data_IF_999717384860
#
_entry.id   IF_999717384860
#
_cell.length_a   1.000
_cell.length_b   1.000
_cell.length_c   1.000
_cell.angle_alpha   90.00
_cell.angle_beta   90.00
_cell.angle_gamma   90.00
#
_symmetry.space_group_name_H-M   'P 1'
#
loop_
_entity.id
_entity.type
_entity.pdbx_description
1 polymer ?
#
# COMPACT_ATOMS: atom_id res chain seq x y z
N UNK A 1 -75.83 39.90 -28.21
CA UNK A 1 -74.21 39.66 -29.04
C UNK A 1 -73.62 39.33 -27.52
N UNK A 2 -72.81 38.03 -27.15
CA UNK A 2 -72.00 38.00 -26.19
C UNK A 2 -71.09 37.77 -26.53
N UNK A 3 -69.71 38.41 -25.71
CA UNK A 3 -68.21 38.21 -25.92
C UNK A 3 -67.98 37.05 -24.61
N UNK A 4 -66.82 36.48 -24.58
CA UNK A 4 -65.91 35.70 -23.85
C UNK A 4 -65.09 36.60 -23.40
N UNK A 5 -64.40 36.17 -22.18
CA UNK A 5 -63.63 36.80 -21.34
C UNK A 5 -61.87 35.66 -21.62
N UNK A 6 -61.18 36.59 -21.91
CA UNK A 6 -59.94 36.18 -22.41
C UNK A 6 -58.80 35.22 -20.63
N UNK A 7 -58.30 34.30 -21.27
CA UNK A 7 -57.48 33.56 -20.39
C UNK A 7 -56.26 34.09 -20.08
N UNK A 8 -55.85 34.41 -18.75
CA UNK A 8 -54.95 35.24 -18.68
C UNK A 8 -53.54 33.97 -18.51
N UNK A 9 -52.56 34.40 -18.87
CA UNK A 9 -51.24 33.13 -19.36
C UNK A 9 -50.49 33.30 -17.82
N UNK A 10 -50.80 33.16 -17.02
CA UNK A 10 -50.45 32.84 -15.56
C UNK A 10 -49.42 31.40 -15.58
N UNK A 11 -49.99 30.22 -16.06
CA UNK A 11 -49.74 29.26 -16.15
C UNK A 11 -48.26 28.22 -16.52
N UNK A 12 -47.42 29.10 -17.82
CA UNK A 12 -47.00 29.12 -18.29
C UNK A 12 -45.23 29.01 -17.34
N UNK A 13 -45.00 30.31 -16.74
CA UNK A 13 -44.15 31.24 -15.56
C UNK A 13 -43.75 30.06 -14.74
N UNK A 14 -44.55 29.58 -14.16
CA UNK A 14 -44.48 28.52 -12.63
C UNK A 14 -43.70 26.78 -13.40
N UNK A 15 -44.45 26.58 -14.40
CA UNK A 15 -43.21 25.54 -15.41
C UNK A 15 -42.19 25.62 -15.48
N UNK A 16 -41.72 26.81 -16.33
CA UNK A 16 -40.22 27.06 -16.35
C UNK A 16 -39.55 27.47 -15.15
N UNK A 17 -39.82 27.72 -13.98
CA UNK A 17 -38.98 27.84 -12.70
C UNK A 17 -38.75 26.74 -11.60
N UNK A 18 -40.19 25.52 -12.42
CA UNK A 18 -39.93 24.88 -11.88
C UNK A 18 -39.18 23.74 -12.71
N UNK A 19 -38.43 23.45 -13.57
CA UNK A 19 -37.29 23.07 -15.14
C UNK A 19 -36.61 23.70 -14.58
N UNK A 20 -36.43 25.07 -13.88
CA UNK A 20 -34.42 25.50 -13.73
C UNK A 20 -33.90 24.70 -12.20
N UNK A 21 -34.65 24.20 -11.58
CA UNK A 21 -34.51 23.47 -10.36
C UNK A 21 -34.01 22.32 -10.17
N UNK A 22 -34.29 21.51 -11.47
CA UNK A 22 -34.11 19.90 -11.66
C UNK A 22 -32.75 19.86 -12.12
N UNK A 23 -32.18 20.44 -12.27
CA UNK A 23 -30.19 20.66 -12.91
C UNK A 23 -29.65 20.44 -11.69
N UNK A 24 -29.73 20.76 -10.52
CA UNK A 24 -28.75 20.20 -9.77
C UNK A 24 -28.82 18.57 -9.62
N UNK A 25 -28.79 18.13 -10.62
CA UNK A 25 -28.47 16.39 -10.75
C UNK A 25 -26.76 16.27 -10.33
N UNK A 26 -26.72 15.99 -9.25
CA UNK A 26 -25.30 15.23 -8.68
C UNK A 26 -24.06 15.73 -9.70
N UNK A 27 -23.42 16.95 -9.18
CA UNK A 27 -22.19 17.35 -9.17
C UNK A 27 -21.08 16.20 -9.16
N UNK A 28 -20.46 15.61 -10.30
CA UNK A 28 -19.59 14.12 -10.53
C UNK A 28 -18.29 14.96 -9.78
N UNK A 29 -17.74 14.27 -9.49
CA UNK A 29 -16.52 14.04 -9.13
C UNK A 29 -15.54 14.95 -10.46
N UNK A 30 -14.76 16.16 -10.57
CA UNK A 30 -14.14 16.66 -11.88
C UNK A 30 -13.00 15.24 -12.47
N UNK A 31 -12.51 14.93 -13.88
CA UNK A 31 -12.13 13.79 -14.01
C UNK A 31 -10.60 14.30 -13.50
N UNK A 32 -10.01 12.83 -13.04
CA UNK A 32 -8.82 13.17 -12.66
C UNK A 32 -7.60 13.88 -13.34
N UNK A 33 -6.97 14.84 -12.79
CA UNK A 33 -6.05 15.93 -13.26
C UNK A 33 -4.67 15.10 -13.19
N UNK A 34 -4.08 14.63 -14.78
CA UNK A 34 -2.69 14.30 -14.40
C UNK A 34 -1.73 16.03 -14.69
N UNK A 35 -1.16 16.25 -13.14
CA UNK A 35 -0.32 17.23 -12.97
C UNK A 35 1.02 16.72 -13.99
N UNK A 36 1.83 17.41 -14.96
CA UNK A 36 2.80 17.24 -15.42
C UNK A 36 3.98 17.59 -14.55
N UNK A 37 4.06 18.61 -13.69
CA UNK A 37 5.27 19.58 -13.36
C UNK A 37 4.58 20.09 -11.73
N UNK A 38 5.85 20.42 -11.44
CA UNK A 38 5.97 21.37 -9.93
C UNK A 38 4.91 19.87 -8.80
N UNK A 39 4.73 20.06 -7.76
CA UNK A 39 3.79 19.42 -6.66
C UNK A 39 3.11 19.58 -6.26
N UNK A 40 1.79 19.46 -6.36
CA UNK A 40 0.32 19.73 -5.81
C UNK A 40 0.28 20.25 -4.56
N UNK A 41 -0.37 21.26 -3.48
CA UNK A 41 0.01 21.28 -2.51
C UNK A 41 -1.15 20.67 -1.94
N UNK A 42 -2.44 20.19 -2.50
CA UNK A 42 -3.24 19.42 -2.22
C UNK A 42 -3.42 17.92 -2.72
N UNK A 43 -4.25 17.05 -1.95
CA UNK A 43 -4.17 15.70 -2.60
C UNK A 43 -5.32 16.19 -3.66
N UNK A 44 -6.33 16.96 -3.49
CA UNK A 44 -7.76 16.45 -3.98
C UNK A 44 -7.48 17.69 -5.34
N UNK A 45 -6.24 17.96 -5.18
CA UNK A 45 -5.49 18.72 -7.02
C UNK A 45 -5.77 17.91 -7.74
N UNK A 46 -5.48 16.35 -7.58
CA UNK A 46 -5.53 15.27 -8.34
C UNK A 46 -7.15 14.94 -9.63
N UNK A 47 -7.50 15.27 -8.43
CA UNK A 47 -9.16 14.60 -8.15
C UNK A 47 -8.76 12.83 -8.41
N UNK A 48 -7.75 12.27 -8.00
CA UNK A 48 -7.79 10.81 -7.89
C UNK A 48 -8.89 10.32 -6.89
N UNK A 49 -9.04 10.93 -5.93
CA UNK A 49 -10.41 10.67 -4.35
C UNK A 49 -10.67 11.58 -4.24
N UNK A 50 -11.77 11.81 -3.45
CA UNK A 50 -12.34 12.49 -2.34
C UNK A 50 -12.98 12.22 -1.12
N UNK A 51 -13.09 12.44 -0.18
CA UNK A 51 -13.79 12.80 1.10
C UNK A 51 -15.15 13.08 0.35
N UNK A 52 -15.94 12.14 0.40
CA UNK A 52 -17.63 13.26 0.08
C UNK A 52 -18.42 12.19 1.64
N UNK A 53 -19.75 12.69 1.46
CA UNK A 53 -20.35 12.37 2.64
C UNK A 53 -19.78 10.85 3.33
N UNK A 54 -18.96 11.19 4.35
CA UNK A 54 -18.24 10.27 5.05
C UNK A 54 -17.58 9.36 4.42
N UNK A 55 -17.61 9.37 3.14
CA UNK A 55 -16.61 8.14 2.94
C UNK A 55 -15.35 8.48 1.67
N UNK A 56 -14.20 7.97 1.63
CA UNK A 56 -13.60 7.97 0.31
C UNK A 56 -13.78 7.86 -0.99
N UNK A 57 -14.36 8.82 -1.71
CA UNK A 57 -14.65 7.93 -3.19
C UNK A 57 -13.54 8.21 -4.01
N UNK A 58 -13.21 6.67 -4.63
CA UNK A 58 -12.49 7.06 -5.69
C UNK A 58 -12.70 7.98 -7.25
N UNK A 59 -12.34 8.21 -7.97
CA UNK A 59 -12.92 8.82 -9.00
C UNK A 59 -12.72 7.69 -10.04
N UNK A 60 -13.41 8.06 -11.50
CA UNK A 60 -13.64 7.10 -12.61
C UNK A 60 -12.28 6.99 -13.21
N UNK A 61 -12.29 5.62 -13.41
CA UNK A 61 -11.14 4.84 -13.94
C UNK A 61 -10.07 4.63 -12.70
N UNK A 62 -9.85 4.88 -11.63
CA UNK A 62 -9.17 4.99 -10.45
C UNK A 62 -8.88 3.56 -10.10
N UNK A 63 -8.55 2.88 -10.42
CA UNK A 63 -8.68 1.23 -10.07
C UNK A 63 -8.10 0.62 -8.59
N UNK A 64 -8.89 0.59 -8.12
CA UNK A 64 -8.57 -0.09 -6.62
C UNK A 64 -7.51 -1.67 -6.43
N UNK A 65 -6.58 -2.13 -5.86
CA UNK A 65 -5.93 -3.61 -6.07
C UNK A 65 -5.38 -3.70 -4.83
N UNK A 66 -5.09 -4.89 -4.88
CA UNK A 66 -4.72 -5.49 -3.33
C UNK A 66 -3.62 -6.86 -3.96
N UNK A 67 -2.66 -7.31 -2.91
CA UNK A 67 -1.26 -7.79 -2.86
C UNK A 67 -1.82 -9.25 -1.91
N UNK A 68 -1.38 -10.33 -2.73
CA UNK A 68 -1.35 -11.73 -2.26
C UNK A 68 -0.67 -11.84 -0.95
N UNK A 69 -0.35 -10.98 -0.66
CA UNK A 69 1.09 -10.89 0.70
C UNK A 69 1.23 -9.16 0.74
N UNK A 70 0.71 -8.17 1.90
CA UNK A 70 1.31 -7.11 1.92
C UNK A 70 2.11 -6.45 2.60
N UNK A 71 3.13 -5.44 1.81
CA UNK A 71 4.29 -4.77 3.13
C UNK A 71 3.27 -4.21 4.55
N UNK A 72 4.16 -4.52 4.96
CA UNK A 72 3.98 -4.19 6.79
C UNK A 72 4.62 -3.16 6.89
N UNK A 73 3.69 -1.66 7.75
CA UNK A 73 3.87 -0.50 8.02
C UNK A 73 2.90 0.02 9.53
N UNK A 74 3.44 -0.77 10.42
CA UNK A 74 2.78 -0.85 11.64
C UNK A 74 1.50 -1.44 11.65
N UNK A 75 1.01 -2.23 11.11
CA UNK A 75 -0.34 -2.54 11.01
C UNK A 75 -0.92 -1.55 10.05
N UNK A 76 -0.88 -0.38 9.38
CA UNK A 76 -1.48 0.37 8.52
C UNK A 76 -1.99 -0.24 7.45
N UNK A 77 -3.33 -0.53 7.56
CA UNK A 77 -3.87 -1.03 6.42
C UNK A 77 -3.84 0.10 4.76
N UNK A 78 -3.79 -0.84 4.11
CA UNK A 78 -3.63 0.10 2.50
C UNK A 78 -4.62 -0.06 1.22
N UNK A 79 -5.28 1.47 1.07
CA UNK A 79 -6.02 1.38 -0.41
C UNK A 79 -5.22 1.41 -1.18
N UNK A 80 -4.81 0.49 -2.20
CA UNK A 80 -4.18 0.94 -3.30
C UNK A 80 -4.69 1.45 -4.29
N UNK A 81 -4.50 2.21 -5.40
CA UNK A 81 -5.05 2.23 -6.82
C UNK A 81 -3.64 2.93 -7.70
N UNK A 82 -4.05 2.22 -8.82
CA UNK A 82 -3.44 3.17 -9.92
C UNK A 82 -4.78 3.34 -10.99
N UNK A 83 -4.25 4.48 -11.73
CA UNK A 83 -5.04 5.54 -12.58
C UNK A 83 -4.11 5.43 -13.77
N UNK A 84 -4.51 5.27 -15.49
CA UNK A 84 -3.71 5.70 -15.95
C UNK A 84 -4.93 6.45 -17.20
N UNK A 85 -3.94 7.20 -17.98
CA UNK A 85 -4.69 7.93 -19.03
C UNK A 85 -5.55 6.99 -20.19
N UNK A 86 -6.74 7.08 -20.55
CA UNK A 86 -7.68 6.83 -21.50
C UNK A 86 -6.96 6.27 -22.15
N UNK A 87 -6.76 4.79 -22.54
CA UNK A 87 -5.99 4.61 -23.78
C UNK A 87 -4.66 3.74 -23.96
N UNK A 88 -4.35 3.98 -22.57
CA UNK A 88 -3.09 3.93 -22.17
C UNK A 88 -3.01 2.54 -21.05
N UNK A 89 -1.74 1.68 -21.24
CA UNK A 89 -1.82 0.23 -20.84
C UNK A 89 -0.51 0.30 -20.29
N UNK A 90 -0.14 -0.30 -19.27
CA UNK A 90 1.32 -1.04 -18.70
C UNK A 90 1.64 -2.48 -19.43
N UNK A 91 2.54 -2.22 -19.91
CA UNK A 91 2.89 -3.60 -20.48
C UNK A 91 3.68 -4.81 -19.30
N UNK A 92 3.09 -5.88 -19.27
CA UNK A 92 3.20 -6.89 -18.73
C UNK A 92 5.10 -7.21 -18.47
N UNK A 93 5.26 -7.87 -17.17
CA UNK A 93 6.36 -8.11 -16.84
C UNK A 93 6.02 -9.65 -15.59
N UNK A 94 6.67 -10.24 -15.93
CA UNK A 94 6.95 -11.61 -15.06
C UNK A 94 6.98 -11.46 -14.03
N UNK A 95 8.69 -10.77 -13.76
CA UNK A 95 9.15 -10.98 -12.98
C UNK A 95 9.69 -9.69 -11.91
N UNK A 96 9.04 -7.96 -12.49
CA UNK A 96 9.07 -6.68 -12.17
C UNK A 96 8.48 -6.00 -11.97
N UNK A 97 8.19 -4.72 -12.02
CA UNK A 97 6.97 -4.15 -11.96
C UNK A 97 6.52 -4.12 -13.57
N UNK A 98 5.28 -4.01 -13.67
CA UNK A 98 4.47 -3.72 -15.26
C UNK A 98 5.87 -2.49 -15.38
N UNK A 99 5.38 -2.43 -16.92
CA UNK A 99 6.20 -1.39 -17.62
C UNK A 99 4.57 -0.19 -17.75
N UNK A 100 4.83 0.84 -16.79
CA UNK A 100 3.88 1.62 -16.63
C UNK A 100 4.10 2.97 -17.59
N UNK A 101 3.27 3.57 -18.65
CA UNK A 101 3.23 4.56 -19.23
C UNK A 101 3.46 6.04 -18.67
N UNK A 102 3.83 6.88 -19.45
CA UNK A 102 4.10 8.23 -18.75
C UNK A 102 2.32 8.60 -18.76
N UNK A 103 2.02 9.16 -17.46
CA UNK A 103 0.85 9.78 -17.57
C UNK A 103 0.16 8.54 -16.35
N UNK A 104 1.15 7.87 -15.71
CA UNK A 104 0.27 6.90 -14.80
C UNK A 104 0.84 7.37 -13.23
N UNK A 105 -0.21 7.32 -12.78
CA UNK A 105 -0.39 7.44 -11.11
C UNK A 105 -0.62 5.94 -10.50
N UNK A 106 0.46 5.95 -9.27
CA UNK A 106 -0.01 4.97 -8.41
C UNK A 106 -0.10 5.34 -7.16
N UNK A 107 -1.13 5.56 -6.61
CA UNK A 107 -1.32 5.66 -5.07
C UNK A 107 -1.71 4.66 -4.06
N UNK A 108 -1.24 5.18 -2.73
CA UNK A 108 -1.38 4.08 -1.66
C UNK A 108 -2.31 5.17 -0.59
N UNK A 109 -3.15 4.93 -0.17
CA UNK A 109 -3.75 5.56 1.22
C UNK A 109 -3.56 4.45 2.55
N UNK A 110 -3.10 4.93 3.70
CA UNK A 110 -2.85 4.23 4.58
C UNK A 110 -3.34 5.03 5.61
N UNK A 111 -3.97 4.08 6.49
CA UNK A 111 -5.22 4.64 6.97
C UNK A 111 -5.20 2.92 8.48
N UNK A 112 -5.58 3.55 9.80
CA UNK A 112 -6.31 2.41 10.38
C UNK A 112 -7.48 2.26 10.84
N UNK A 113 -8.28 1.31 10.83
CA UNK A 113 -9.29 1.17 11.75
C UNK A 113 -9.57 1.85 12.86
N UNK A 114 -10.96 2.36 13.29
CA UNK A 114 -11.15 3.14 14.41
C UNK A 114 -11.24 2.08 15.55
N UNK A 115 -11.17 2.70 16.79
CA UNK A 115 -11.71 2.56 17.89
C UNK A 115 -13.27 1.85 17.63
N UNK A 116 -14.34 1.05 18.49
CA UNK A 116 -16.00 1.43 17.63
C UNK A 116 -16.24 1.90 19.23
N UNK A 117 -17.22 3.42 19.09
CA UNK A 117 -17.74 4.38 19.41
C UNK A 117 -16.33 5.16 20.07
N UNK A 118 -15.37 5.24 19.17
CA UNK A 118 -14.46 6.91 19.69
C UNK A 118 -14.76 7.17 18.33
N UNK A 119 -15.43 8.47 18.46
CA UNK A 119 -15.94 8.92 16.76
C UNK A 119 -14.51 9.77 16.16
N UNK A 120 -14.85 10.27 15.01
CA UNK A 120 -13.71 11.27 14.83
C UNK A 120 -13.58 12.64 15.50
N UNK A 121 -12.55 12.91 15.97
CA UNK A 121 -12.64 13.92 17.10
C UNK A 121 -12.23 13.82 18.59
N UNK A 122 -12.05 12.71 19.06
CA UNK A 122 -11.23 12.25 20.18
C UNK A 122 -10.33 12.68 20.55
N UNK A 123 -11.12 14.31 21.75
CA UNK A 123 -10.57 14.87 22.74
C UNK A 123 -9.37 15.90 22.07
N UNK A 124 -9.05 17.36 21.79
CA UNK A 124 -8.21 18.04 21.10
C UNK A 124 -6.99 17.76 22.27
N UNK A 125 -5.76 17.23 22.08
CA UNK A 125 -4.61 17.01 22.94
C UNK A 125 -4.65 15.50 22.95
N UNK A 126 -5.47 14.40 22.55
CA UNK A 126 -4.94 13.06 23.13
C UNK A 126 -5.16 12.13 21.34
N UNK A 127 -3.64 11.55 21.21
CA UNK A 127 -3.60 10.50 20.27
C UNK A 127 -5.14 10.09 19.91
N UNK A 128 -5.39 9.68 18.40
CA UNK A 128 -6.40 9.02 18.05
C UNK A 128 -6.40 7.48 18.62
N UNK A 129 -7.14 6.67 18.61
CA UNK A 129 -6.99 5.54 19.73
C UNK A 129 -7.33 5.18 17.84
N UNK A 130 -6.99 4.29 17.92
CA UNK A 130 -6.79 2.74 16.52
C UNK A 130 -6.29 1.30 16.76
N UNK A 131 -7.15 0.39 15.89
CA UNK A 131 -6.69 -1.19 15.64
C UNK A 131 -5.03 -1.33 15.11
N UNK A 132 -4.80 -1.64 15.46
CA UNK A 132 -3.71 -2.66 15.30
C UNK A 132 -4.44 -4.50 14.43
N UNK A 133 -5.54 -4.32 13.30
CA UNK A 133 -5.92 -5.46 13.15
C UNK A 133 -5.82 -5.58 11.75
N UNK A 134 -6.23 -6.44 11.07
CA UNK A 134 -6.02 -7.04 9.77
C UNK A 134 -7.48 -7.31 9.40
N UNK A 135 -8.68 -7.22 10.08
CA UNK A 135 -9.67 -7.07 10.30
C UNK A 135 -10.68 -6.07 9.40
N UNK A 136 -10.84 -6.19 8.04
CA UNK A 136 -11.40 -5.03 7.30
C UNK A 136 -12.75 -4.77 7.28
N UNK A 137 -13.51 -5.97 7.49
CA UNK A 137 -15.09 -5.84 7.43
C UNK A 137 -15.61 -4.48 7.83
N UNK A 138 -15.18 -3.70 8.46
CA UNK A 138 -15.95 -2.63 8.79
C UNK A 138 -15.01 -1.34 7.52
N UNK A 139 -14.28 -1.64 7.15
CA UNK A 139 -13.60 -0.63 7.06
C UNK A 139 -14.58 0.14 5.24
N UNK A 140 -15.62 -0.62 4.45
CA UNK A 140 -16.22 0.04 3.94
C UNK A 140 -15.58 -0.29 2.48
N UNK A 141 -14.88 -1.02 2.07
CA UNK A 141 -14.37 -1.51 0.95
C UNK A 141 -13.32 -0.59 0.41
N UNK A 142 -13.35 -0.81 -1.14
CA UNK A 142 -12.93 0.53 -1.92
C UNK A 142 -13.21 2.13 -1.84
N UNK A 143 -14.50 1.99 -1.50
CA UNK A 143 -14.81 3.35 -0.97
C UNK A 143 -14.86 3.67 0.63
N UNK A 144 -14.28 3.35 1.36
CA UNK A 144 -13.68 3.77 2.90
C UNK A 144 -14.50 4.79 3.81
N UNK A 145 -15.42 3.85 4.52
CA UNK A 145 -16.08 4.20 5.62
C UNK A 145 -15.71 5.19 6.50
N UNK A 146 -14.85 6.75 6.21
CA UNK A 146 -14.22 7.54 7.64
C UNK A 146 -14.98 7.56 8.67
N UNK A 147 -16.00 7.28 9.25
CA UNK A 147 -16.47 6.54 10.50
C UNK A 147 -15.57 5.92 11.13
N UNK A 148 -15.36 4.31 10.48
CA UNK A 148 -14.34 3.32 10.83
C UNK A 148 -13.35 3.54 10.49
N UNK A 149 -12.36 4.73 9.92
CA UNK A 149 -11.29 4.32 9.48
C UNK A 149 -10.69 6.06 10.06
N UNK A 150 -9.47 6.04 10.28
CA UNK A 150 -8.63 7.02 10.08
C UNK A 150 -7.55 7.21 9.16
N UNK A 151 -8.04 8.00 8.05
CA UNK A 151 -6.63 8.16 7.20
C UNK A 151 -5.31 8.78 7.70
N UNK A 152 -4.10 8.45 7.15
CA UNK A 152 -2.89 8.70 7.99
C UNK A 152 -2.37 9.26 6.74
N UNK A 153 -2.11 8.65 5.26
CA UNK A 153 -1.30 9.54 4.54
C UNK A 153 -1.85 8.98 3.24
N UNK A 154 -1.92 9.77 2.35
CA UNK A 154 -1.76 9.15 0.60
C UNK A 154 -0.34 9.44 0.17
N UNK A 155 0.48 8.45 -0.45
CA UNK A 155 1.14 8.33 -1.34
C UNK A 155 1.35 8.22 -2.61
N UNK A 156 1.74 9.06 -2.99
CA UNK A 156 1.39 9.24 -4.98
C UNK A 156 2.76 8.81 -5.30
N UNK A 157 2.81 7.85 -6.40
CA UNK A 157 3.84 7.17 -7.40
C UNK A 157 3.34 8.12 -8.54
N UNK A 158 3.84 9.24 -9.16
CA UNK A 158 3.19 9.80 -10.54
C UNK A 158 4.56 9.52 -11.43
N UNK A 159 4.18 8.44 -12.60
CA UNK A 159 5.20 8.72 -13.98
C UNK A 159 5.16 9.52 -14.61
N UNK A 160 5.83 10.56 -14.71
CA UNK A 160 6.01 11.99 -15.68
C UNK A 160 7.07 11.35 -16.59
N UNK A 161 7.42 12.35 -17.58
CA UNK A 161 8.58 12.10 -18.70
C UNK A 161 9.92 11.55 -18.38
N UNK A 162 10.20 12.96 -17.30
CA UNK A 162 11.65 12.52 -16.57
C UNK A 162 11.58 11.90 -15.67
N UNK A 163 10.72 10.78 -15.62
CA UNK A 163 10.96 9.39 -14.26
C UNK A 163 9.73 9.70 -13.62
N UNK A 164 9.84 8.34 -12.74
CA UNK A 164 8.89 8.77 -11.13
C UNK A 164 9.05 9.45 -10.19
N UNK A 165 8.07 10.39 -10.03
CA UNK A 165 8.04 11.11 -8.28
C UNK A 165 7.64 10.53 -7.58
N UNK A 166 8.12 10.83 -6.04
CA UNK A 166 7.33 10.37 -4.70
C UNK A 166 6.50 11.65 -4.49
N UNK A 167 5.20 11.51 -4.25
CA UNK A 167 4.86 12.83 -3.20
C UNK A 167 3.68 11.92 -1.68
N UNK A 168 4.42 12.44 -0.94
CA UNK A 168 3.78 11.90 0.71
C UNK A 168 2.33 13.19 0.86
N UNK A 169 1.37 12.65 1.23
CA UNK A 169 0.27 13.68 1.52
C UNK A 169 0.02 13.53 2.67
N UNK A 170 -0.42 14.14 4.32
CA UNK A 170 -0.79 13.94 5.03
C UNK A 170 -2.12 14.21 5.37
N UNK A 171 -3.31 13.74 5.29
CA UNK A 171 -4.68 13.91 5.82
C UNK A 171 -4.97 14.91 7.33
N UNK A 172 -5.39 15.92 6.83
CA UNK A 172 -6.31 16.92 7.84
C UNK A 172 -6.85 15.99 9.25
N UNK A 173 -7.31 16.65 10.41
CA UNK A 173 -7.56 16.44 11.27
C UNK A 173 -9.48 16.21 10.57
N UNK A 174 -9.54 16.98 9.94
CA UNK A 174 -11.01 17.24 9.78
C UNK A 174 -11.11 15.61 8.64
N UNK A 175 -10.25 14.98 8.20
CA UNK A 175 -10.37 13.83 7.38
C UNK A 175 -11.38 14.06 6.01
N UNK A 176 -11.02 15.21 5.65
CA UNK A 176 -11.43 16.19 4.34
C UNK A 176 -10.74 16.35 3.05
N UNK A 177 -8.93 16.47 3.53
CA UNK A 177 -8.19 16.45 1.95
C UNK A 177 -6.69 16.40 3.27
N UNK A 178 -5.44 15.98 2.21
CA UNK A 178 -4.22 15.82 2.27
C UNK A 178 -3.66 16.61 1.90
N UNK A 179 -2.36 17.09 2.73
CA UNK A 179 -1.49 18.23 2.07
C UNK A 179 -0.11 17.73 1.98
N UNK A 180 0.86 18.12 0.58
CA UNK A 180 1.88 17.65 0.50
C UNK A 180 2.86 18.13 2.07
N UNK A 181 3.42 16.28 2.26
CA UNK A 181 4.68 16.88 3.84
C UNK A 181 5.73 16.17 2.84
N UNK A 182 6.84 17.18 2.59
CA UNK A 182 7.75 16.78 1.63
C UNK A 182 9.12 16.75 2.38
N UNK A 183 8.71 17.15 4.07
CA UNK A 183 9.75 16.96 5.00
C UNK A 183 9.51 16.08 5.87
N UNK A 184 8.54 14.79 5.61
CA UNK A 184 8.16 13.91 6.26
C UNK A 184 7.28 14.36 7.17
N UNK A 185 6.49 13.83 8.47
CA UNK A 185 5.69 13.82 9.29
C UNK A 185 5.72 13.08 10.38
N UNK A 186 5.60 13.38 11.47
CA UNK A 186 5.47 12.16 12.78
C UNK A 186 3.72 12.42 13.51
N UNK A 187 2.71 11.34 13.39
CA UNK A 187 1.40 10.80 13.72
C UNK A 187 1.14 10.53 14.64
N UNK A 188 1.16 10.73 16.12
CA UNK A 188 1.37 9.83 17.37
C UNK A 188 -0.21 9.28 17.29
N UNK A 189 -0.44 8.12 17.77
CA UNK A 189 -1.41 6.96 17.67
C UNK A 189 -1.41 6.37 18.71
N UNK A 190 -2.65 6.00 19.44
CA UNK A 190 -2.91 4.70 20.45
C UNK A 190 -3.16 3.59 19.83
N UNK A 191 -2.60 2.57 19.84
CA UNK A 191 -2.99 1.57 19.30
C UNK A 191 -3.34 0.23 19.88
N UNK A 192 -4.23 -0.26 19.92
CA UNK A 192 -4.88 -1.43 20.55
C UNK A 192 -4.86 -2.71 19.78
N UNK A 193 -4.22 -3.86 20.01
CA UNK A 193 -3.77 -4.75 19.18
C UNK A 193 -4.80 -5.99 19.28
N UNK A 194 -4.70 -7.11 18.86
CA UNK A 194 -6.01 -7.96 18.92
C UNK A 194 -5.99 -8.53 20.16
N UNK A 195 -4.71 -8.43 20.73
CA UNK A 195 -4.89 -9.02 22.38
C UNK A 195 -5.17 -7.99 23.54
N UNK A 196 -5.85 -7.06 23.23
CA UNK A 196 -6.40 -6.05 23.87
C UNK A 196 -5.14 -5.20 24.63
N UNK A 197 -4.07 -5.08 24.08
CA UNK A 197 -3.35 -4.11 24.98
C UNK A 197 -2.64 -3.11 24.19
N UNK A 198 -2.71 -1.38 24.91
CA UNK A 198 -2.54 -0.65 23.76
C UNK A 198 -0.98 -0.17 23.89
N UNK A 199 -0.73 0.41 23.13
CA UNK A 199 0.38 0.37 22.89
C UNK A 199 1.05 1.80 21.95
N UNK A 200 1.54 2.89 22.54
CA UNK A 200 2.18 4.38 22.30
C UNK A 200 2.15 4.14 20.38
N UNK A 201 1.86 4.48 19.32
CA UNK A 201 2.71 4.46 17.76
C UNK A 201 2.80 5.89 17.51
N UNK A 202 4.29 6.12 17.41
CA UNK A 202 4.83 7.23 16.36
C UNK A 202 4.90 6.92 15.21
N UNK A 203 3.73 6.92 14.22
CA UNK A 203 3.64 6.73 12.83
C UNK A 203 4.25 7.75 12.02
N UNK A 204 5.48 6.92 11.28
CA UNK A 204 6.57 8.37 10.30
C UNK A 204 5.90 8.02 9.00
N UNK A 205 5.41 9.34 8.55
CA UNK A 205 5.41 9.45 6.58
C UNK A 205 6.95 9.79 6.18
N UNK A 206 7.40 8.78 5.49
CA UNK A 206 8.86 9.43 4.91
C UNK A 206 8.46 10.78 4.18
N UNK A 207 9.68 11.55 4.36
CA UNK A 207 10.29 12.52 3.54
C UNK A 207 10.13 12.05 2.00
N UNK A 208 10.09 13.09 1.21
CA UNK A 208 10.62 12.64 -0.38
C UNK A 208 11.67 12.40 -0.80
N UNK A 209 12.46 12.49 -0.07
CA UNK A 209 13.89 11.90 -0.53
C UNK A 209 14.06 10.24 0.29
N UNK A 210 13.43 10.07 1.29
CA UNK A 210 13.34 8.89 1.87
C UNK A 210 12.86 8.09 0.96
N UNK A 211 11.52 8.23 -0.17
CA UNK A 211 11.24 7.69 -0.71
C UNK A 211 11.93 6.62 -1.61
N UNK A 212 13.04 7.18 -2.09
CA UNK A 212 14.12 6.54 -2.89
C UNK A 212 14.81 5.61 -2.66
N UNK A 213 15.19 5.56 -0.78
CA UNK A 213 15.62 4.49 -0.04
C UNK A 213 15.12 2.90 -0.71
N UNK A 214 13.37 2.96 -0.68
CA UNK A 214 13.07 1.88 -1.28
C UNK A 214 12.87 1.98 -2.25
N UNK A 215 12.49 3.11 -3.15
CA UNK A 215 12.37 2.72 -4.90
C UNK A 215 12.96 2.92 -5.85
N UNK A 216 14.27 3.21 -5.37
CA UNK A 216 14.82 2.97 -6.03
C UNK A 216 15.72 1.15 -6.81
N UNK A 217 15.66 0.84 -7.21
CA UNK A 217 15.58 -0.66 -7.62
C UNK A 217 16.60 -0.98 -8.11
N UNK A 218 17.49 -0.08 -8.59
CA UNK A 218 19.21 -0.52 -8.57
C UNK A 218 19.70 0.88 -8.74
N UNK A 219 20.89 0.95 -7.64
CA UNK A 219 21.59 1.31 -7.35
C UNK A 219 22.58 2.43 -8.52
N UNK A 220 22.64 1.71 -9.49
CA UNK A 220 24.10 2.09 -10.57
C UNK A 220 22.65 2.79 -11.47
N UNK A 221 21.91 2.81 -11.81
CA UNK A 221 21.22 3.30 -12.86
C UNK A 221 20.24 4.47 -12.21
N UNK A 222 20.13 3.93 -10.61
CA UNK A 222 19.31 5.09 -10.34
C UNK A 222 17.72 4.86 -10.14
N UNK A 223 17.65 3.72 -10.87
CA UNK A 223 16.17 3.86 -11.71
C UNK A 223 15.05 3.49 -10.47
N UNK A 224 14.08 4.22 -10.49
CA UNK A 224 12.76 4.22 -9.79
C UNK A 224 11.58 3.63 -10.03
N UNK A 225 11.97 2.98 -9.25
CA UNK A 225 10.55 1.44 -9.65
C UNK A 225 9.64 1.49 -8.32
N UNK A 226 8.07 0.94 -9.11
CA UNK A 226 6.91 0.76 -8.05
C UNK A 226 7.26 -0.59 -7.60
N UNK A 227 6.86 -0.76 -6.30
CA UNK A 227 7.55 -2.18 -5.75
C UNK A 227 6.33 -3.59 -5.35
N UNK A 228 5.34 -2.71 -5.12
CA UNK A 228 3.93 -3.53 -5.22
C UNK A 228 3.52 -4.18 -6.72
N UNK A 229 3.18 -3.30 -7.92
CA UNK A 229 2.91 -3.83 -8.76
C UNK A 229 3.28 -4.49 -9.57
N UNK A 230 3.62 -5.78 -9.47
CA UNK A 230 4.28 -6.84 -10.65
C UNK A 230 3.41 -8.57 -10.35
N UNK A 231 3.75 -9.37 -11.58
CA UNK A 231 2.66 -10.24 -11.60
C UNK A 231 2.53 -11.06 -10.35
N UNK A 232 3.63 -11.58 -9.70
CA UNK A 232 3.13 -12.42 -8.75
C UNK A 232 2.26 -11.72 -7.38
N UNK A 233 2.00 -10.34 -7.30
CA UNK A 233 1.32 -10.03 -6.15
C UNK A 233 0.27 -9.92 -6.34
N UNK A 234 -0.06 -9.41 -7.71
CA UNK A 234 -1.64 -9.27 -8.10
C UNK A 234 -2.04 -10.27 -8.54
N UNK A 235 -1.49 -11.45 -8.97
CA UNK A 235 -2.37 -12.99 -9.35
C UNK A 235 -3.45 -13.39 -8.39
N UNK A 236 -4.38 -13.01 -7.72
CA UNK A 236 -5.41 -13.06 -7.10
C UNK A 236 -6.43 -12.54 -7.22
N UNK A 237 -7.78 -12.80 -6.78
CA UNK A 237 -8.97 -12.25 -6.86
C UNK A 237 -9.38 -10.91 -6.12
N UNK A 238 -9.92 -10.11 -6.81
CA UNK A 238 -10.47 -8.90 -6.03
C UNK A 238 -11.94 -8.67 -6.78
N UNK A 239 -12.30 -8.10 -5.56
CA UNK A 239 -14.29 -7.53 -5.74
C UNK A 239 -14.00 -6.49 -6.19
N UNK A 240 -14.75 -5.95 -7.59
CA UNK A 240 -14.76 -4.63 -7.94
C UNK A 240 -16.05 -3.79 -7.85
N UNK A 241 -16.70 -3.16 -7.65
CA UNK A 241 -18.18 -3.01 -7.73
C UNK A 241 -19.60 -4.33 -7.38
N UNK A 242 -19.07 -5.04 -6.86
CA UNK A 242 -19.72 -6.61 -6.57
C UNK A 242 -18.97 -7.88 -7.48
N UNK A 243 -18.51 -7.25 -8.02
CA UNK A 243 -17.50 -8.37 -9.40
C UNK A 243 -16.65 -8.95 -8.83
N UNK A 244 -16.25 -10.07 -8.72
CA UNK A 244 -15.34 -10.87 -8.04
C UNK A 244 -14.19 -11.51 -9.93
N UNK A 245 -13.42 -11.28 -9.87
CA UNK A 245 -12.50 -11.40 -10.82
C UNK A 245 -10.97 -11.21 -10.41
N UNK A 246 -10.07 -12.18 -11.57
CA UNK A 246 -8.70 -12.35 -11.22
C UNK A 246 -8.06 -10.76 -11.58
N UNK A 247 -7.60 -10.23 -10.99
CA UNK A 247 -7.02 -8.74 -10.74
C UNK A 247 -6.20 -8.50 -11.85
N UNK A 248 -5.00 -9.61 -12.74
CA UNK A 248 -4.61 -9.65 -13.95
C UNK A 248 -5.09 -9.55 -15.42
N UNK A 249 -6.60 -10.06 -15.27
CA UNK A 249 -7.80 -10.67 -16.20
C UNK A 249 -8.26 -9.69 -15.79
N UNK A 250 -8.52 -8.71 -15.33
CA UNK A 250 -9.57 -7.62 -14.53
C UNK A 250 -8.87 -6.42 -15.55
N UNK A 251 -7.40 -6.17 -14.96
CA UNK A 251 -6.87 -5.35 -15.80
C UNK A 251 -6.81 -5.14 -17.66
N UNK A 252 -6.35 -6.59 -17.92
CA UNK A 252 -6.39 -6.58 -18.99
C UNK A 252 -7.53 -6.55 -19.92
N UNK A 253 -8.73 -6.81 -19.25
CA UNK A 253 -9.91 -6.72 -19.35
C UNK A 253 -10.36 -4.99 -19.95
N UNK A 254 -10.25 -4.33 -18.60
CA UNK A 254 -10.02 -2.54 -18.67
C UNK A 254 -9.35 -2.22 -20.17
N UNK A 255 -8.40 -2.64 -19.84
CA UNK A 255 -7.13 -1.91 -21.28
C UNK A 255 -6.40 -1.27 -20.81
N UNK A 256 -5.74 -1.68 -19.24
CA UNK A 256 -4.70 -1.52 -18.37
C UNK A 256 -3.48 -1.97 -18.03
N UNK A 257 -3.72 -3.23 -18.54
CA UNK A 257 -2.76 -4.27 -18.65
C UNK A 257 -2.55 -4.99 -20.17
N UNK A 258 -1.68 -5.06 -20.86
CA UNK A 258 -1.32 -5.83 -22.30
C UNK A 258 -0.32 -6.77 -21.77
N UNK A 259 -0.38 -7.75 -22.69
CA UNK A 259 0.73 -9.15 -22.68
C UNK A 259 0.60 -9.86 -21.96
N UNK A 260 0.10 -9.80 -20.43
CA UNK A 260 -0.34 -10.71 -19.77
C UNK A 260 -0.78 -12.01 -20.36
N UNK A 261 -0.80 -13.14 -20.11
CA UNK A 261 -1.28 -14.64 -20.01
C UNK A 261 -2.27 -14.76 -18.72
N UNK A 262 -3.33 -15.51 -19.50
CA UNK A 262 -4.16 -16.14 -18.84
C UNK A 262 -3.31 -16.54 -16.76
N UNK A 263 -4.72 -16.01 -16.49
CA UNK A 263 -4.06 -15.92 -14.75
C UNK A 263 -2.76 -17.31 -14.41
N UNK A 264 -3.75 -18.46 -14.52
CA UNK A 264 -3.33 -19.74 -14.53
C UNK A 264 -2.36 -20.29 -14.77
N UNK A 265 -1.22 -19.01 -15.66
CA UNK A 265 -0.15 -19.30 -16.52
C UNK A 265 0.74 -18.24 -15.75
N UNK A 266 0.42 -17.40 -15.19
CA UNK A 266 0.84 -16.16 -14.40
C UNK A 266 1.57 -16.40 -12.75
N UNK A 267 2.86 -15.67 -12.49
CA UNK A 267 3.36 -16.72 -11.46
C UNK A 267 2.28 -15.61 -10.38
N UNK A 268 1.93 -16.39 -9.02
CA UNK A 268 1.77 -16.27 -7.97
C UNK A 268 2.39 -16.31 -6.87
N UNK A 269 2.50 -15.49 -5.94
CA UNK A 269 2.71 -15.54 -4.42
C UNK A 269 1.41 -15.71 -3.50
N UNK A 270 2.49 -16.74 -2.60
CA UNK A 270 1.42 -16.94 -1.53
C UNK A 270 0.77 -15.67 -0.71
N UNK A 271 -0.10 -16.67 -0.19
CA UNK A 271 -1.01 -15.55 0.86
C UNK A 271 -0.24 -15.70 2.15
N UNK A 272 0.89 -14.94 2.81
CA UNK A 272 1.44 -15.19 3.88
C UNK A 272 0.49 -15.91 5.12
N UNK A 273 -0.67 -15.48 5.41
CA UNK A 273 -1.80 -15.81 6.36
C UNK A 273 -2.91 -17.07 6.01
N UNK A 274 -2.74 -17.20 5.18
CA UNK A 274 -3.34 -18.31 4.39
C UNK A 274 -2.61 -19.91 4.70
N UNK A 275 -3.23 -20.30 6.18
CA UNK A 275 -2.06 -21.54 6.66
C UNK A 275 -2.60 -22.67 6.09
N UNK A 276 -3.12 -22.89 4.82
CA UNK A 276 -3.76 -23.93 4.27
C UNK A 276 -2.31 -24.11 2.93
N UNK A 277 -1.62 -22.89 2.72
CA UNK A 277 -0.34 -22.94 1.98
C UNK A 277 0.81 -23.22 2.38
N UNK A 278 1.73 -23.75 2.32
CA UNK A 278 3.21 -24.48 3.01
C UNK A 278 3.84 -23.53 3.62
N UNK A 279 4.45 -23.06 4.23
CA UNK A 279 5.45 -22.54 5.14
C UNK A 279 6.38 -22.04 4.29
N UNK A 280 6.97 -22.43 3.78
CA UNK A 280 8.15 -21.82 2.70
C UNK A 280 7.65 -20.98 2.04
N UNK A 281 6.30 -21.49 1.09
CA UNK A 281 6.06 -20.61 0.27
C UNK A 281 5.36 -19.02 0.86
N UNK A 282 4.43 -18.99 2.22
CA UNK A 282 4.45 -18.17 2.64
C UNK A 282 5.35 -17.34 3.71
N UNK A 283 6.52 -17.88 4.04
CA UNK A 283 7.60 -17.08 4.33
C UNK A 283 8.44 -16.71 3.40
N UNK A 284 8.81 -16.88 2.15
CA UNK A 284 9.50 -15.93 1.58
C UNK A 284 8.49 -15.24 0.29
N UNK A 285 7.42 -15.44 0.49
CA UNK A 285 6.44 -14.54 -0.07
C UNK A 285 6.53 -12.89 1.02
N UNK A 286 6.44 -13.66 2.19
CA UNK A 286 6.33 -12.51 3.21
C UNK A 286 7.71 -11.27 3.39
N UNK A 287 9.16 -12.13 3.08
CA UNK A 287 10.25 -12.09 2.80
C UNK A 287 10.66 -10.97 1.19
N UNK A 288 9.87 -11.25 0.63
CA UNK A 288 10.11 -11.28 -1.25
C UNK A 288 8.98 -9.30 -0.80
N UNK A 289 7.46 -9.28 -0.39
CA UNK A 289 7.25 -8.16 -0.29
C UNK A 289 8.45 -6.85 0.59
N UNK A 290 8.57 -7.38 1.44
CA UNK A 290 8.87 -6.54 2.70
C UNK A 290 10.33 -5.85 2.90
N UNK A 291 10.93 -7.32 2.27
CA UNK A 291 12.45 -6.96 2.21
C UNK A 291 13.66 -7.06 0.54
N UNK A 292 12.88 -7.59 -0.62
CA UNK A 292 13.52 -8.10 -1.53
C UNK A 292 13.98 -7.09 -2.01
N UNK A 293 13.22 -5.90 -2.25
CA UNK A 293 13.20 -4.60 -3.09
C UNK A 293 15.14 -4.10 -2.28
N UNK A 294 15.42 -4.15 -1.20
CA UNK A 294 16.62 -4.25 -0.84
C UNK A 294 17.63 -5.00 -1.01
N UNK A 295 16.93 -6.31 -0.63
CA UNK A 295 17.74 -7.31 -0.29
C UNK A 295 17.76 -8.01 -1.68
N UNK A 296 18.55 -8.00 -2.68
CA UNK A 296 18.79 -8.66 -4.38
C UNK A 296 20.02 -7.38 -4.62
N UNK A 297 20.32 -8.24 -6.01
CA UNK A 297 21.80 -7.94 -6.58
C UNK A 297 22.04 -6.03 -7.17
N UNK A 298 20.94 -5.54 -7.32
CA UNK A 298 20.70 -4.50 -7.76
C UNK A 298 20.38 -3.53 -6.38
N UNK A 299 19.59 -4.39 -5.43
CA UNK A 299 19.44 -2.93 -4.18
C UNK A 299 20.08 -2.02 -3.28
N UNK A 300 19.69 -1.69 -2.63
CA UNK A 300 20.23 -0.88 -1.61
C UNK A 300 21.64 -1.69 -0.55
N UNK A 301 20.96 -3.11 -0.23
CA UNK A 301 21.32 -3.84 0.62
C UNK A 301 22.61 -5.08 -0.39
N UNK A 302 22.54 -4.77 -1.54
CA UNK A 302 23.36 -5.64 -2.02
C UNK A 302 24.40 -6.17 -1.90
N UNK A 303 25.39 -5.09 -1.35
CA UNK A 303 26.83 -5.15 -0.54
C UNK A 303 26.59 -6.17 0.62
N UNK A 304 25.79 -6.53 0.96
CA UNK A 304 25.51 -7.75 2.02
C UNK A 304 25.17 -8.77 1.56
N UNK A 305 25.07 -9.11 -0.08
CA UNK A 305 24.80 -10.45 -0.69
C UNK A 305 23.56 -11.01 0.31
N UNK A 306 22.74 -10.74 0.38
CA UNK A 306 21.27 -11.14 0.91
C UNK A 306 20.59 -10.78 0.02
N UNK A 307 19.38 -12.17 -0.71
CA UNK A 307 18.88 -11.99 -1.39
C UNK A 307 17.58 -13.01 -1.09
N UNK A 308 16.46 -11.86 -1.38
CA UNK A 308 15.60 -12.06 -0.33
C UNK A 308 14.82 -12.72 -1.93
N UNK A 309 14.38 -12.36 -3.12
CA UNK A 309 13.40 -12.34 -4.18
C UNK A 309 12.85 -13.86 -3.83
N UNK A 310 11.91 -13.97 -4.72
CA UNK A 310 11.13 -14.81 -4.31
C UNK A 310 11.05 -16.11 -4.96
N UNK A 311 12.47 -15.80 -5.87
CA UNK A 311 13.41 -17.45 -6.58
C UNK A 311 14.54 -17.19 -6.15
N UNK A 312 14.91 -16.83 -4.81
CA UNK A 312 16.51 -16.90 -4.48
C UNK A 312 16.64 -18.55 -3.89
N UNK A 313 17.68 -19.51 -4.36
CA UNK A 313 18.28 -20.42 -4.21
C UNK A 313 18.68 -20.64 -2.47
N UNK A 314 18.06 -21.75 -2.07
CA UNK A 314 18.31 -21.90 -0.10
C UNK A 314 19.76 -22.29 -0.22
N UNK A 315 20.25 -21.45 -0.43
CA UNK A 315 21.85 -21.49 -0.36
C UNK A 315 22.59 -20.28 0.75
N UNK A 316 24.02 -20.18 0.62
CA UNK A 316 24.39 -19.03 1.44
C UNK A 316 23.63 -17.47 1.30
N UNK A 317 23.09 -17.15 0.11
CA UNK A 317 22.60 -16.08 -0.24
C UNK A 317 21.67 -15.86 0.22
N UNK A 318 20.50 -16.99 0.18
CA UNK A 318 19.45 -16.75 0.95
C UNK A 318 19.70 -16.05 3.11
N UNK A 319 20.99 -16.35 3.40
CA UNK A 319 21.51 -16.35 4.47
C UNK A 319 21.75 -16.99 5.22
N UNK A 320 21.25 -18.64 4.67
CA UNK A 320 21.55 -19.80 5.42
C UNK A 320 23.07 -20.03 5.78
N UNK A 321 23.60 -20.08 6.85
CA UNK A 321 24.78 -20.20 7.54
C UNK A 321 25.79 -19.31 6.92
N UNK A 322 25.34 -18.68 6.50
CA UNK A 322 25.98 -17.42 6.60
C UNK A 322 26.83 -16.01 6.83
N UNK A 323 27.82 -16.03 7.67
CA UNK A 323 28.23 -14.83 8.31
C UNK A 323 28.01 -13.34 7.57
N UNK A 324 28.02 -13.18 9.20
CA UNK A 324 27.64 -11.80 8.63
C UNK A 324 28.65 -10.63 8.00
N UNK A 325 28.48 -10.10 7.25
CA UNK A 325 29.06 -9.15 6.80
C UNK A 325 29.77 -7.69 6.84
N UNK A 326 28.12 -7.13 7.37
CA UNK A 326 28.73 -5.72 7.95
C UNK A 326 27.08 -5.49 8.44
N UNK A 327 27.23 -5.73 9.99
CA UNK A 327 25.47 -5.75 10.67
C UNK A 327 25.75 -5.57 11.87
N UNK A 328 27.18 -5.05 12.24
CA UNK A 328 27.37 -4.33 13.89
C UNK A 328 26.58 -5.15 14.65
N UNK A 329 26.26 -4.02 15.59
CA UNK A 329 25.28 -4.33 16.93
C UNK A 329 24.01 -5.12 15.88
N UNK A 330 23.51 -4.83 15.19
CA UNK A 330 22.54 -5.58 14.05
C UNK A 330 22.81 -6.84 14.15
N UNK A 331 23.91 -7.64 14.52
CA UNK A 331 24.25 -9.28 14.51
C UNK A 331 23.39 -10.35 15.81
N UNK A 332 23.25 -8.82 17.03
CA UNK A 332 23.32 -9.48 18.58
C UNK A 332 23.96 -10.53 19.14
N UNK A 333 25.41 -10.41 18.89
CA UNK A 333 26.04 -11.74 18.87
C UNK A 333 26.01 -12.75 18.22
N UNK A 334 25.10 -12.62 17.47
CA UNK A 334 24.93 -14.12 16.63
C UNK A 334 25.87 -14.56 15.55
N UNK A 335 25.97 -15.80 14.75
CA UNK A 335 27.04 -15.60 14.22
C UNK A 335 26.67 -16.09 12.20
N UNK A 336 25.35 -16.60 12.18
CA UNK A 336 24.91 -16.69 11.06
C UNK A 336 23.17 -15.72 10.73
N UNK A 337 23.40 -15.03 9.53
CA UNK A 337 22.71 -14.63 8.39
C UNK A 337 21.20 -15.61 8.96
N UNK A 338 20.96 -16.49 8.81
CA UNK A 338 19.85 -18.10 9.61
C UNK A 338 20.85 -18.91 10.07
N UNK A 339 20.35 -19.40 10.96
CA UNK A 339 21.08 -20.73 11.71
C UNK A 339 19.88 -21.70 11.51
N UNK A 340 19.88 -22.95 10.42
CA UNK A 340 19.02 -23.84 10.35
C UNK A 340 18.67 -24.29 11.65
N UNK A 341 16.99 -24.42 11.59
CA UNK A 341 16.36 -25.31 12.72
C UNK A 341 16.78 -24.47 14.38
N UNK A 342 17.40 -23.10 14.26
CA UNK A 342 17.79 -22.41 15.21
C UNK A 342 17.39 -21.14 15.23
N UNK A 343 15.90 -20.57 15.21
CA UNK A 343 15.35 -19.38 15.27
C UNK A 343 15.98 -18.16 16.04
N UNK A 344 16.32 -18.69 17.15
CA UNK A 344 16.65 -17.60 18.16
C UNK A 344 18.20 -17.18 18.29
N UNK A 345 19.27 -18.40 17.26
CA UNK A 345 20.63 -17.94 17.10
C UNK A 345 20.73 -17.63 15.55
N UNK A 346 19.24 -16.97 15.01
CA UNK A 346 19.74 -16.54 14.18
C UNK A 346 19.75 -14.67 13.48
N UNK A 347 20.39 -14.37 12.53
CA UNK A 347 20.85 -12.97 12.95
C UNK A 347 19.21 -12.04 12.09
N UNK A 348 18.56 -12.84 11.54
CA UNK A 348 17.10 -12.48 10.63
C UNK A 348 16.17 -12.32 11.19
N UNK A 349 15.70 -13.05 12.18
CA UNK A 349 14.99 -13.12 13.46
C UNK A 349 15.10 -12.10 14.12
N UNK A 350 16.10 -11.96 14.89
CA UNK A 350 16.42 -10.99 16.03
C UNK A 350 16.37 -9.50 15.81
N UNK A 351 16.88 -9.28 14.28
CA UNK A 351 16.57 -8.01 13.75
C UNK A 351 14.99 -7.55 13.39
N UNK A 352 14.42 -8.71 12.80
CA UNK A 352 13.04 -8.46 12.41
C UNK A 352 12.19 -8.70 13.63
N UNK A 353 12.50 -8.87 14.71
CA UNK A 353 12.08 -8.55 16.42
C UNK A 353 12.39 -7.55 17.02
N UNK A 354 13.14 -6.52 16.49
CA UNK A 354 13.93 -5.62 17.63
C UNK A 354 12.89 -4.25 16.75
N UNK A 355 12.65 -3.38 17.60
CA UNK A 355 12.36 -2.38 17.64
C UNK A 355 13.29 -1.29 17.71
N UNK A 356 14.47 -1.05 17.96
CA UNK A 356 16.00 -0.56 18.08
C UNK A 356 16.59 -0.14 17.06
N UNK A 357 16.62 1.24 16.81
CA UNK A 357 17.05 1.61 15.49
C UNK A 357 18.31 1.59 15.83
N UNK A 358 19.28 0.79 14.13
CA UNK A 358 20.31 0.24 14.00
C UNK A 358 20.28 -1.04 13.81
N UNK A 359 19.36 -1.54 14.58
CA UNK A 359 19.03 -3.08 14.86
C UNK A 359 17.93 -3.91 14.41
N UNK A 360 16.81 -2.94 13.68
CA UNK A 360 15.58 -3.02 13.72
C UNK A 360 15.93 -3.82 12.06
N UNK A 361 14.78 -4.39 11.51
CA UNK A 361 15.07 -4.32 9.90
C UNK A 361 13.14 -4.83 10.00
N UNK A 362 12.85 -3.96 8.41
CA UNK A 362 13.47 -2.98 7.68
C UNK A 362 13.49 -1.91 8.33
N UNK A 363 14.91 -1.67 8.38
CA UNK A 363 15.27 0.33 8.84
C UNK A 363 14.71 1.44 8.64
N UNK A 364 13.71 1.37 7.92
CA UNK A 364 12.66 2.95 7.69
C UNK A 364 11.12 1.85 7.44
N UNK A 365 10.26 2.40 7.36
CA UNK A 365 8.68 2.67 7.01
C UNK A 365 8.03 1.55 8.24
N UNK A 366 8.53 1.32 9.31
CA UNK A 366 8.27 0.91 10.39
C UNK A 366 8.58 1.81 12.07
N UNK A 367 7.80 1.59 13.22
CA UNK A 367 8.23 2.21 14.38
C UNK A 367 7.64 0.63 15.27
N UNK A 368 7.02 -0.15 14.91
CA UNK A 368 6.80 -1.52 15.18
C UNK A 368 7.15 -2.72 15.19
N UNK A 369 7.51 -4.00 16.32
CA UNK A 369 7.57 -5.33 15.37
C UNK A 369 6.29 -5.83 15.23
N UNK A 370 6.28 -6.57 13.72
CA UNK A 370 5.38 -7.26 13.18
C UNK A 370 4.99 -8.33 13.77
N UNK A 371 4.50 -8.76 14.94
CA UNK A 371 4.42 -10.15 15.69
C UNK A 371 4.52 -11.32 14.64
N UNK A 372 3.63 -11.20 13.89
CA UNK A 372 3.03 -12.22 13.41
C UNK A 372 3.78 -12.62 12.00
N UNK A 373 4.27 -11.50 11.74
CA UNK A 373 5.62 -11.89 10.62
C UNK A 373 6.89 -12.48 11.26
N UNK A 374 6.84 -11.85 12.52
CA UNK A 374 8.59 -12.73 13.31
C UNK A 374 7.74 -14.30 13.16
N UNK A 375 6.88 -14.46 13.81
CA UNK A 375 5.98 -15.97 14.49
C UNK A 375 6.12 -17.15 13.15
N UNK A 376 6.14 -16.15 12.02
CA UNK A 376 6.26 -17.08 10.62
C UNK A 376 7.31 -17.68 10.31
N UNK A 377 8.62 -15.89 9.92
CA UNK A 377 9.80 -16.59 9.93
C UNK A 377 10.60 -17.04 11.03
N UNK A 378 10.04 -17.18 12.30
CA UNK A 378 10.63 -18.21 13.05
C UNK A 378 10.37 -19.79 13.23
N UNK A 379 8.53 -19.76 12.87
CA UNK A 379 8.37 -21.25 12.16
C UNK A 379 9.00 -21.76 11.48
N UNK A 380 9.54 -20.98 9.73
CA UNK A 380 10.26 -21.43 8.71
C UNK A 380 11.64 -21.29 9.06
N UNK A 381 12.25 -21.10 9.98
CA UNK A 381 14.14 -21.34 10.31
C UNK A 381 13.89 -22.34 11.30
N UNK A 382 12.67 -22.77 12.18
CA UNK A 382 12.83 -24.26 12.91
C UNK A 382 12.37 -24.70 12.24
N UNK A 383 11.74 -25.03 11.27
CA UNK A 383 11.58 -25.93 10.13
C UNK A 383 12.84 -26.48 9.62
N UNK A 384 13.43 -25.81 9.02
CA UNK A 384 14.43 -26.16 8.24
C UNK A 384 15.81 -27.56 9.16
N UNK A 385 16.38 -28.32 8.17
CA UNK A 385 16.95 -28.79 8.70
C UNK A 385 18.20 -28.59 9.53
N UNK A 386 18.44 -29.02 10.35
CA UNK A 386 19.14 -28.28 11.31
C UNK A 386 21.07 -28.35 11.48
N UNK A 387 21.53 -27.40 11.35
CA UNK A 387 23.49 -27.68 11.17
C UNK A 387 23.70 -26.83 9.52
N UNK A 388 25.06 -26.19 9.89
CA UNK A 388 25.70 -26.06 8.65
C UNK A 388 26.60 -27.02 7.58
N UNK A 389 26.02 -28.13 7.75
CA UNK A 389 26.59 -29.21 7.24
C UNK A 389 28.39 -29.16 6.59
N UNK A 390 28.84 -28.85 8.13
CA UNK A 390 30.37 -28.56 7.70
C UNK A 390 30.91 -29.72 8.19
#
# INVERSE_FOLDING_TARGET
>A
MFAPPGRRPWRAAALALCALALTACTRGQPPVDFITDGNPPKLSDWHLMAADGGRLVLNNGVVPYDLNTPLFTDYAQKLRTIWMPKGSSATYQADTAFDFPVGTIISKTFFYPRQPGMGAGADAGKPDAVLATYDSSRNGGERLDLANVRLIETRLLVRRKTGWIALPYVWNAEQTDAVLARTGQQVALDVQHEDGSHRPLTYVVPNVNQCASCHVADLKTRQFQPIGPKARHLNRDYTHDGVTENQLAYLTRIGYLTGAPAPQAAPRNANWRDDKQTLDARARAYLDINCAHCHNDKGAANTTALHLNIGAPADLHLGLCKPPVAAGAGTGGRQYGIMPGKPDESIMLYRLASAETGVMMPELGRGSVHAEGVALIRAWIAAMPPGCGH
#
